data_IF_955395451768
#
_entry.id   IF_955395451768
#
_cell.length_a   1.000
_cell.length_b   1.000
_cell.length_c   1.000
_cell.angle_alpha   90.00
_cell.angle_beta   90.00
_cell.angle_gamma   90.00
#
_symmetry.space_group_name_H-M   'P 1'
#
loop_
_entity.id
_entity.type
_entity.pdbx_description
1 polymer ?
#
# COMPACT_ATOMS: atom_id res chain seq x y z
N UNK A 1 23.19 -36.00 14.51
CA UNK A 1 21.55 -36.14 14.31
C UNK A 1 21.24 -34.55 14.47
N UNK A 2 21.71 -33.87 15.33
CA UNK A 2 20.99 -32.35 15.40
C UNK A 2 21.14 -31.86 14.19
N UNK A 3 22.72 -31.53 13.38
CA UNK A 3 22.91 -31.03 12.13
C UNK A 3 22.02 -31.77 11.65
N UNK A 4 21.86 -32.87 11.38
CA UNK A 4 20.90 -33.25 10.13
C UNK A 4 19.06 -33.05 10.03
N UNK A 5 18.86 -32.69 11.47
CA UNK A 5 17.61 -32.39 11.63
C UNK A 5 17.29 -30.74 11.13
N UNK A 6 18.59 -30.22 11.30
CA UNK A 6 18.57 -28.43 11.27
C UNK A 6 18.55 -28.30 9.77
N UNK A 7 19.13 -28.98 8.68
CA UNK A 7 19.13 -29.44 7.15
C UNK A 7 17.47 -29.27 6.89
N UNK A 8 17.36 -30.74 7.44
CA UNK A 8 15.86 -31.16 7.19
C UNK A 8 14.54 -29.65 7.66
N UNK A 9 14.95 -29.18 8.99
CA UNK A 9 13.69 -28.12 8.87
C UNK A 9 14.24 -27.12 7.72
N UNK A 10 15.44 -26.71 7.38
CA UNK A 10 15.69 -25.28 6.52
C UNK A 10 14.96 -26.04 4.89
N UNK A 11 15.25 -27.37 4.15
CA UNK A 11 14.82 -27.67 3.28
C UNK A 11 13.45 -28.07 3.39
N UNK A 12 12.41 -28.01 4.20
CA UNK A 12 11.32 -28.05 4.37
C UNK A 12 10.56 -26.57 4.52
N UNK A 13 10.96 -25.52 4.83
CA UNK A 13 10.43 -24.20 4.99
C UNK A 13 10.96 -23.87 3.84
N UNK A 14 11.83 -24.45 2.81
CA UNK A 14 11.77 -23.98 1.21
C UNK A 14 11.33 -24.55 0.40
N UNK A 15 10.82 -25.45 0.55
CA UNK A 15 9.37 -26.40 -0.23
C UNK A 15 8.11 -25.50 -0.05
N UNK A 16 7.88 -24.98 0.56
CA UNK A 16 6.59 -24.06 0.79
C UNK A 16 6.35 -22.78 -0.09
N UNK A 17 6.23 -23.15 -1.93
CA UNK A 17 5.93 -22.00 -2.47
C UNK A 17 4.39 -21.96 -2.23
N UNK A 18 3.41 -20.78 -2.41
CA UNK A 18 2.14 -20.98 -2.60
C UNK A 18 1.68 -21.16 -3.74
N UNK A 19 0.82 -22.23 -3.92
CA UNK A 19 0.43 -22.31 -5.34
C UNK A 19 -0.69 -21.35 -5.95
N UNK A 20 -0.90 -21.17 -4.90
CA UNK A 20 -2.43 -19.59 -5.33
C UNK A 20 -1.87 -18.41 -5.01
N UNK A 21 -1.07 -17.40 -5.46
CA UNK A 21 -1.14 -16.36 -4.93
C UNK A 21 -2.29 -15.07 -5.07
N UNK A 22 -1.91 -14.29 -3.90
CA UNK A 22 -3.35 -13.16 -3.21
C UNK A 22 -3.31 -12.74 -4.74
N UNK A 23 -2.15 -11.76 -5.63
CA UNK A 23 -2.30 -11.36 -6.93
C UNK A 23 -1.53 -11.75 -7.52
N UNK A 24 -1.58 -10.69 -8.81
CA UNK A 24 -1.01 -11.17 -10.05
C UNK A 24 -0.27 -9.65 -10.74
N UNK A 25 0.99 -9.82 -11.18
CA UNK A 25 0.97 -8.17 -11.04
C UNK A 25 1.55 -8.56 -13.37
N UNK A 26 1.16 -7.81 -13.57
CA UNK A 26 1.58 -7.53 -15.40
C UNK A 26 1.85 -6.05 -16.09
N UNK A 27 2.60 -6.37 -16.72
CA UNK A 27 2.92 -5.35 -17.72
C UNK A 27 1.73 -5.08 -18.97
N UNK A 28 2.41 -4.11 -19.54
CA UNK A 28 1.69 -3.50 -20.42
C UNK A 28 1.34 -4.39 -21.57
N UNK A 29 2.10 -5.51 -21.78
CA UNK A 29 1.52 -6.67 -22.84
C UNK A 29 0.67 -8.05 -21.94
N UNK A 30 0.36 -8.00 -21.05
CA UNK A 30 0.17 -8.90 -19.98
C UNK A 30 0.92 -10.04 -19.95
N UNK A 31 2.38 -9.31 -19.77
CA UNK A 31 3.19 -10.79 -19.20
C UNK A 31 3.37 -10.44 -17.59
N UNK A 32 3.78 -11.78 -16.68
CA UNK A 32 3.70 -11.05 -15.40
C UNK A 32 4.94 -10.51 -14.68
N UNK A 33 4.72 -9.68 -14.20
CA UNK A 33 6.25 -9.17 -14.03
C UNK A 33 6.16 -9.13 -12.01
N UNK A 34 7.64 -9.19 -11.55
CA UNK A 34 7.75 -9.39 -10.18
C UNK A 34 7.31 -8.18 -10.17
N UNK A 35 7.05 -7.62 -8.19
CA UNK A 35 6.87 -6.57 -7.43
C UNK A 35 7.79 -5.50 -7.97
N UNK A 36 9.41 -6.25 -7.72
CA UNK A 36 10.46 -5.14 -7.88
C UNK A 36 10.49 -4.71 -9.21
N UNK A 37 9.89 -5.42 -10.18
CA UNK A 37 10.15 -4.85 -11.61
C UNK A 37 9.08 -3.68 -12.06
N UNK A 38 8.13 -3.85 -11.30
CA UNK A 38 6.93 -2.71 -10.80
C UNK A 38 7.69 -1.65 -10.26
N UNK A 39 8.16 -1.65 -8.77
CA UNK A 39 8.58 -0.71 -8.16
C UNK A 39 9.74 0.38 -8.44
N UNK A 40 10.67 -0.92 -9.78
CA UNK A 40 11.90 0.05 -10.01
C UNK A 40 10.97 1.19 -11.80
N UNK A 41 9.70 1.15 -12.30
CA UNK A 41 9.50 1.96 -12.92
C UNK A 41 8.81 2.80 -12.14
N UNK A 42 7.83 2.54 -11.37
CA UNK A 42 7.21 3.38 -10.20
C UNK A 42 8.25 4.62 -9.78
N UNK A 43 9.31 4.17 -9.87
CA UNK A 43 10.23 4.93 -8.88
C UNK A 43 11.12 6.19 -10.07
N UNK A 44 10.88 5.76 -10.74
CA UNK A 44 11.15 6.34 -12.24
C UNK A 44 10.09 7.91 -12.74
N UNK A 45 8.56 7.38 -11.81
CA UNK A 45 7.64 8.39 -12.43
C UNK A 45 7.83 9.77 -11.78
N UNK A 46 7.26 10.62 -12.43
CA UNK A 46 6.72 11.97 -11.59
C UNK A 46 5.15 11.92 -11.52
N UNK A 47 4.39 10.62 -12.03
CA UNK A 47 2.91 10.82 -11.37
C UNK A 47 2.87 9.36 -11.68
N UNK A 48 2.14 8.76 -10.59
CA UNK A 48 1.62 7.37 -10.26
C UNK A 48 -0.12 7.30 -10.30
N UNK A 49 -0.69 6.68 -11.14
CA UNK A 49 -1.90 6.54 -10.88
C UNK A 49 -2.27 5.33 -10.09
N UNK A 50 -2.55 4.97 -9.16
CA UNK A 50 -3.57 4.23 -8.67
C UNK A 50 -4.43 3.35 -8.68
N UNK A 51 -5.23 3.02 -9.24
CA UNK A 51 -7.10 2.45 -9.84
C UNK A 51 -7.12 0.97 -8.64
N UNK A 52 -8.08 1.56 -7.87
CA UNK A 52 -8.63 0.62 -7.06
C UNK A 52 -10.06 0.12 -7.26
N UNK A 53 -10.37 -1.27 -6.60
CA UNK A 53 -11.45 -1.73 -6.55
C UNK A 53 -12.40 -1.48 -5.04
N UNK A 54 -13.16 -0.53 -4.67
CA UNK A 54 -13.33 -0.04 -3.28
C UNK A 54 -13.47 -1.21 -2.35
N UNK A 55 -13.62 -1.19 -1.86
CA UNK A 55 -13.56 -2.37 -0.11
C UNK A 55 -12.82 -3.67 -0.59
N UNK A 56 -11.83 -3.64 -1.72
CA UNK A 56 -10.68 -4.64 -1.86
C UNK A 56 -9.39 -4.63 -1.35
N UNK A 57 -9.26 -5.44 0.07
CA UNK A 57 -8.36 -5.29 0.74
C UNK A 57 -6.81 -5.95 0.13
N UNK A 58 -6.95 -6.58 -0.84
CA UNK A 58 -5.60 -6.51 -1.45
C UNK A 58 -5.30 -4.98 -2.14
N UNK A 59 -6.43 -4.30 -2.86
CA UNK A 59 -5.61 -3.32 -3.30
C UNK A 59 -5.85 -2.24 -2.32
N UNK A 60 -5.45 -1.92 -1.02
CA UNK A 60 -5.61 -0.79 -0.13
C UNK A 60 -4.04 -1.34 0.75
N UNK A 61 -3.83 -3.09 0.79
CA UNK A 61 -2.67 -4.00 1.11
C UNK A 61 -2.02 -3.45 0.16
N UNK A 62 -1.73 -3.37 -1.23
CA UNK A 62 -0.83 -2.95 -2.14
C UNK A 62 -0.91 -1.10 -2.39
N UNK A 63 -1.39 -0.19 -2.42
CA UNK A 63 -1.07 1.38 -1.51
C UNK A 63 -0.40 1.44 -0.89
N UNK A 64 -0.95 0.65 0.28
CA UNK A 64 0.27 0.65 2.00
C UNK A 64 1.40 0.53 1.33
N UNK A 65 2.06 -0.75 0.96
CA UNK A 65 2.82 -1.13 0.47
C UNK A 65 3.97 -0.52 -1.08
N UNK A 66 3.29 0.05 -1.58
CA UNK A 66 4.01 0.71 -3.20
C UNK A 66 4.07 2.01 -2.17
N UNK A 67 3.02 3.04 -1.48
CA UNK A 67 3.45 3.46 -0.65
C UNK A 67 4.63 4.18 0.28
N UNK A 68 4.86 2.75 0.98
CA UNK A 68 6.10 2.93 1.59
C UNK A 68 7.36 2.83 0.88
N UNK A 69 7.55 1.59 -0.28
CA UNK A 69 8.91 1.36 -0.61
C UNK A 69 8.68 2.60 -1.71
N UNK A 70 7.55 3.35 -2.33
CA UNK A 70 8.50 4.99 -2.65
C UNK A 70 9.03 6.31 -2.10
N UNK A 71 8.16 5.90 -0.30
CA UNK A 71 8.61 6.52 0.46
C UNK A 71 10.00 6.75 0.85
N UNK A 72 10.55 5.51 0.40
CA UNK A 72 12.05 5.55 0.90
C UNK A 72 13.22 5.51 -0.06
N UNK A 73 12.64 5.57 -1.34
CA UNK A 73 13.19 6.18 -2.40
C UNK A 73 12.89 7.88 -2.78
N UNK A 74 11.52 8.54 -2.44
CA UNK A 74 11.43 9.50 -2.55
C UNK A 74 11.18 10.61 -1.23
N UNK A 75 10.99 10.26 0.13
CA UNK A 75 11.15 10.78 1.18
C UNK A 75 9.77 12.11 1.18
N UNK A 76 10.09 13.34 1.71
CA UNK A 76 9.49 14.32 1.75
C UNK A 76 8.90 14.82 0.44
N UNK A 77 9.35 14.09 -0.66
CA UNK A 77 9.56 14.62 -1.83
C UNK A 77 8.02 13.76 -2.50
N UNK A 78 7.70 12.92 -1.46
CA UNK A 78 6.34 11.99 -1.95
C UNK A 78 4.93 12.41 -1.57
N UNK A 79 4.12 12.79 -2.82
CA UNK A 79 2.40 13.52 -2.07
C UNK A 79 2.44 12.62 -2.64
N UNK A 80 0.71 12.12 -1.66
CA UNK A 80 0.05 11.95 -2.02
C UNK A 80 -1.62 12.14 -2.01
N UNK A 81 -2.08 12.00 -3.58
CA UNK A 81 -3.59 12.09 -3.82
C UNK A 81 -4.51 11.43 -3.20
N UNK A 82 -5.78 11.31 -3.13
CA UNK A 82 -6.58 10.40 -2.55
C UNK A 82 -7.89 10.91 -2.57
N UNK A 83 -9.10 9.89 -4.00
CA UNK A 83 -10.14 10.17 -3.92
C UNK A 83 -11.08 10.53 -3.30
N UNK A 84 -11.06 9.47 -2.01
CA UNK A 84 -12.10 9.66 -0.25
C UNK A 84 -11.85 10.83 0.16
N UNK A 85 -10.67 11.80 0.48
CA UNK A 85 -10.57 12.90 0.63
C UNK A 85 -10.62 13.80 -0.26
N UNK A 86 -12.07 14.77 -0.55
CA UNK A 86 -12.39 15.93 -0.51
C UNK A 86 -10.98 16.86 -0.65
N UNK A 87 -10.47 18.01 -1.74
CA UNK A 87 -9.52 18.96 -1.74
C UNK A 87 -9.96 20.21 -0.99
N UNK A 88 -11.41 20.10 -0.74
CA UNK A 88 -11.78 21.49 0.10
C UNK A 88 -11.45 21.53 2.18
N UNK A 89 -11.61 20.01 2.05
CA UNK A 89 -11.08 19.74 3.53
C UNK A 89 -9.58 19.44 3.51
N UNK A 90 -8.62 20.19 2.54
CA UNK A 90 -6.99 20.33 3.14
C UNK A 90 -6.35 20.92 4.15
N UNK A 91 -7.19 21.80 4.56
CA UNK A 91 -7.22 22.60 6.29
C UNK A 91 -7.33 21.49 7.73
N UNK A 92 -8.14 20.67 7.25
CA UNK A 92 -8.90 19.86 8.68
C UNK A 92 -7.45 18.64 8.17
N UNK A 93 -7.29 18.45 7.17
CA UNK A 93 -6.29 17.17 6.65
C UNK A 93 -4.99 17.93 7.68
N UNK A 94 -4.62 18.88 7.19
CA UNK A 94 -3.24 19.49 7.73
C UNK A 94 -3.11 19.64 9.49
N UNK A 95 -4.15 19.73 9.93
CA UNK A 95 -4.64 20.09 11.61
C UNK A 95 -4.10 18.88 12.24
N UNK A 96 -4.77 17.69 11.24
CA UNK A 96 -4.85 16.18 12.01
C UNK A 96 -3.59 15.66 11.96
N UNK A 97 -2.88 15.65 10.86
CA UNK A 97 -1.59 15.42 10.52
C UNK A 97 -0.76 16.22 11.24
N UNK A 98 -0.95 17.27 11.64
CA UNK A 98 0.17 17.98 12.60
C UNK A 98 -0.29 17.70 14.36
N UNK A 99 -1.17 16.83 13.97
CA UNK A 99 -1.77 16.98 15.87
C UNK A 99 -2.45 18.06 16.59
N UNK A 100 -2.79 18.65 15.80
CA UNK A 100 -3.61 19.85 16.20
C UNK A 100 -5.13 19.57 16.26
N UNK A 101 -5.33 19.07 15.77
CA UNK A 101 -6.73 17.98 16.45
C UNK A 101 -6.66 16.41 16.48
N UNK A 102 -7.92 16.04 17.42
CA UNK A 102 -7.63 14.52 17.55
C UNK A 102 -8.44 13.78 16.14
N UNK A 103 -8.08 12.62 16.41
CA UNK A 103 -9.09 11.75 15.58
C UNK A 103 -10.71 11.65 15.75
N UNK A 104 -10.95 11.85 16.75
CA UNK A 104 -13.16 12.59 17.19
C UNK A 104 -12.89 13.56 16.53
N UNK A 105 -12.47 14.47 16.23
CA UNK A 105 -12.67 15.87 15.42
C UNK A 105 -12.30 15.85 14.14
N UNK A 106 -11.59 15.06 13.55
CA UNK A 106 -11.20 15.14 12.27
C UNK A 106 -12.21 14.06 11.81
N UNK A 107 -13.16 12.87 12.61
CA UNK A 107 -14.32 11.96 12.36
C UNK A 107 -15.25 13.36 12.01
N UNK A 108 -15.54 14.09 12.63
CA UNK A 108 -16.76 14.99 12.61
C UNK A 108 -16.50 15.76 11.83
N UNK A 109 -15.65 16.44 11.72
CA UNK A 109 -15.24 17.97 10.71
C UNK A 109 -15.50 17.16 9.31
N UNK A 110 -14.69 15.82 9.03
CA UNK A 110 -14.21 15.69 7.79
C UNK A 110 -14.92 15.36 7.38
N UNK A 111 -15.71 15.13 5.52
CA UNK A 111 -16.77 14.67 4.96
C UNK A 111 -15.93 13.31 4.39
N UNK A 112 -16.36 12.69 5.56
CA UNK A 112 -15.75 10.76 5.47
C UNK A 112 -16.84 9.84 4.53
N UNK A 113 -16.17 9.17 3.29
CA UNK A 113 -16.99 7.92 3.32
C UNK A 113 -17.13 7.35 3.82
N UNK A 114 -18.57 6.17 3.92
CA UNK A 114 -19.39 5.48 4.50
C UNK A 114 -18.62 4.31 5.30
N UNK A 115 -16.85 4.16 4.71
CA UNK A 115 -16.67 2.66 4.48
C UNK A 115 -14.75 3.15 5.50
N UNK A 116 -15.30 4.70 5.43
CA UNK A 116 -13.48 4.90 6.27
C UNK A 116 -13.16 3.89 7.52
N UNK A 117 -13.84 3.54 8.52
CA UNK A 117 -13.49 2.98 9.35
C UNK A 117 -12.70 1.24 8.71
N UNK A 118 -13.25 0.85 7.70
CA UNK A 118 -12.65 -0.43 7.66
C UNK A 118 -11.44 -0.49 6.67
N UNK A 119 -11.39 1.06 5.96
CA UNK A 119 -11.01 1.10 4.23
C UNK A 119 -10.23 1.75 4.29
N UNK A 120 -9.95 3.27 5.04
CA UNK A 120 -9.33 4.63 4.76
C UNK A 120 -8.58 5.05 6.08
N UNK A 121 -8.48 4.09 7.34
CA UNK A 121 -8.10 4.51 8.52
C UNK A 121 -6.67 4.11 9.11
#
# INVERSE_FOLDING_TARGET
MKKVLFITVIAITLAFTSDKPAYLLFDKTGKVISYEKMLTDLKTADIVFFGELHNNPISHWMELQITKDLFVAKKQNLILGAEMFESDNQIIMNEYLSGKIKSNSFKNEMRLWPNYETDYK
#
